data_IF_712537935689
#
_entry.id   IF_712537935689
#
_cell.length_a   1.000
_cell.length_b   1.000
_cell.length_c   1.000
_cell.angle_alpha   90.00
_cell.angle_beta   90.00
_cell.angle_gamma   90.00
#
_symmetry.space_group_name_H-M   'P 1'
#
loop_
_entity.id
_entity.type
_entity.pdbx_description
1 polymer ?
#
# COMPACT_ATOMS: atom_id res chain seq x y z
N UNK A 1 20.98 -1.55 -19.20
CA UNK A 1 20.22 -2.94 -19.74
C UNK A 1 19.33 -2.65 -20.52
N UNK A 2 19.56 -2.63 -22.13
CA UNK A 2 17.85 -2.39 -23.15
C UNK A 2 17.25 -3.63 -23.07
N UNK A 3 15.33 -3.17 -22.94
CA UNK A 3 15.01 -4.80 -22.69
C UNK A 3 13.72 -4.06 -24.07
N UNK A 4 13.59 -5.28 -24.90
CA UNK A 4 12.46 -4.92 -26.03
C UNK A 4 11.33 -4.67 -25.54
N UNK A 5 10.63 -3.60 -26.60
CA UNK A 5 9.32 -3.02 -25.83
C UNK A 5 8.22 -3.75 -25.59
N UNK A 6 7.64 -3.86 -24.67
CA UNK A 6 6.30 -4.37 -24.01
C UNK A 6 6.93 -5.99 -23.72
N UNK A 7 8.62 -6.49 -23.28
CA UNK A 7 8.83 -7.57 -23.04
C UNK A 7 8.71 -7.03 -21.61
N UNK A 8 9.19 -6.70 -20.53
CA UNK A 8 9.62 -7.04 -19.47
C UNK A 8 9.32 -5.48 -18.43
N UNK A 9 8.80 -6.00 -17.53
CA UNK A 9 8.80 -4.58 -16.52
C UNK A 9 8.97 -5.14 -15.10
N UNK A 10 9.48 -4.32 -14.12
CA UNK A 10 10.02 -4.49 -12.87
C UNK A 10 9.32 -4.27 -11.60
N UNK A 11 8.72 -4.82 -10.64
CA UNK A 11 7.71 -4.91 -9.19
C UNK A 11 8.50 -4.44 -7.93
N UNK A 12 8.41 -3.49 -6.81
CA UNK A 12 8.91 -3.22 -5.62
C UNK A 12 8.21 -2.37 -5.28
N UNK A 13 8.44 -2.59 -3.55
CA UNK A 13 8.28 -1.56 -2.78
C UNK A 13 8.73 -0.46 -1.94
N UNK A 14 8.80 0.20 -2.04
CA UNK A 14 9.01 1.68 -1.08
C UNK A 14 8.79 1.49 0.50
N UNK A 15 9.34 0.82 0.68
CA UNK A 15 8.08 0.26 2.51
C UNK A 15 8.63 1.07 3.39
N UNK A 16 7.73 1.68 4.61
CA UNK A 16 7.64 1.98 5.60
C UNK A 16 8.01 3.82 5.23
N UNK A 17 7.92 4.34 4.28
CA UNK A 17 8.49 5.65 3.97
C UNK A 17 7.53 6.11 5.20
N UNK A 18 8.07 7.60 5.57
CA UNK A 18 7.99 8.24 6.51
C UNK A 18 7.60 9.96 5.98
N UNK A 19 6.12 10.59 6.24
CA UNK A 19 5.90 11.47 5.41
C UNK A 19 5.35 12.28 7.26
N UNK A 20 5.71 13.99 7.11
CA UNK A 20 4.91 14.48 8.19
C UNK A 20 3.93 15.33 7.51
N UNK A 21 2.84 15.55 8.38
CA UNK A 21 1.91 16.26 7.76
C UNK A 21 1.94 17.78 8.17
N UNK A 22 1.43 18.86 7.54
CA UNK A 22 0.83 20.27 8.55
C UNK A 22 1.04 19.91 9.79
N UNK A 23 0.61 19.30 10.18
CA UNK A 23 0.17 19.43 11.97
C UNK A 23 1.27 18.84 12.83
N UNK A 24 2.16 18.14 11.78
CA UNK A 24 3.83 16.78 12.13
C UNK A 24 3.12 16.06 13.09
N UNK A 25 2.19 15.29 12.49
CA UNK A 25 1.87 14.23 12.67
C UNK A 25 3.07 13.33 11.76
N UNK A 26 2.54 11.52 12.00
CA UNK A 26 3.66 10.77 10.91
C UNK A 26 2.52 9.93 10.41
N UNK A 27 3.06 9.98 9.18
CA UNK A 27 2.47 9.21 8.04
C UNK A 27 3.52 8.19 7.55
N UNK A 28 3.22 6.62 8.35
CA UNK A 28 4.04 5.84 7.66
C UNK A 28 3.09 5.09 6.63
N UNK A 29 3.99 5.06 5.39
CA UNK A 29 3.33 4.65 4.22
C UNK A 29 3.98 3.80 3.27
N UNK A 30 3.63 3.12 2.53
CA UNK A 30 4.26 2.07 1.55
C UNK A 30 4.31 2.71 0.26
N UNK A 31 4.90 2.34 -0.53
CA UNK A 31 4.81 3.25 -2.23
C UNK A 31 4.93 1.92 -2.79
N UNK A 32 3.80 1.16 -3.74
CA UNK A 32 3.94 0.06 -5.25
C UNK A 32 4.64 1.08 -5.95
N UNK A 33 5.68 0.46 -6.82
CA UNK A 33 6.80 0.56 -7.35
C UNK A 33 6.61 -0.14 -8.98
N UNK A 34 6.27 -0.01 -9.69
CA UNK A 34 6.51 -0.83 -11.43
C UNK A 34 7.36 0.46 -12.80
N UNK A 35 7.87 -0.32 -12.97
CA UNK A 35 8.84 0.63 -14.23
C UNK A 35 8.27 -0.29 -15.38
N UNK A 36 8.30 -0.45 -16.29
CA UNK A 36 8.79 -0.57 -17.70
C UNK A 36 9.71 -0.80 -18.36
N UNK A 37 10.44 -2.21 -19.17
CA UNK A 37 11.88 -1.58 -19.00
C UNK A 37 12.25 -1.41 -20.06
N UNK A 38 11.32 -0.88 -21.84
CA UNK A 38 11.75 -0.20 -22.58
C UNK A 38 11.50 1.21 -22.50
N UNK A 39 10.38 1.77 -22.33
CA UNK A 39 9.99 2.93 -21.96
C UNK A 39 10.53 3.62 -20.73
N UNK A 40 10.89 3.01 -19.71
CA UNK A 40 10.86 3.46 -18.21
C UNK A 40 10.12 4.54 -17.86
N UNK A 41 9.00 4.21 -18.25
CA UNK A 41 7.66 4.55 -17.39
C UNK A 41 7.19 3.82 -16.61
N UNK A 42 6.91 4.68 -15.12
CA UNK A 42 6.80 4.67 -13.38
C UNK A 42 5.46 4.80 -13.23
N UNK A 43 5.28 3.50 -12.68
CA UNK A 43 3.85 3.61 -12.02
C UNK A 43 4.13 3.88 -10.31
N UNK A 44 3.46 4.47 -9.83
CA UNK A 44 3.83 4.53 -8.58
C UNK A 44 2.82 4.94 -7.77
N UNK A 45 2.36 4.51 -6.50
CA UNK A 45 1.02 4.07 -5.97
C UNK A 45 0.98 4.07 -4.47
N UNK A 46 0.44 5.02 -3.69
CA UNK A 46 0.50 5.36 -2.30
C UNK A 46 -0.13 3.93 -2.06
N UNK A 47 0.47 3.11 -0.53
CA UNK A 47 -0.42 2.06 0.15
C UNK A 47 -0.57 1.88 1.28
N UNK A 48 -1.47 2.00 2.04
CA UNK A 48 -1.44 1.73 3.68
C UNK A 48 -0.80 0.27 4.03
N UNK A 49 -1.15 -0.84 3.19
CA UNK A 49 -0.71 -2.18 3.66
C UNK A 49 -0.32 -2.62 1.97
N UNK A 50 0.97 -4.10 2.22
CA UNK A 50 1.36 -4.57 1.52
C UNK A 50 0.86 -5.78 1.36
N UNK A 51 -0.69 -5.93 1.42
CA UNK A 51 -1.21 -7.64 1.04
C UNK A 51 -1.30 -7.94 -0.24
N UNK A 52 -1.98 -9.12 -0.38
CA UNK A 52 -1.30 -9.88 -2.28
C UNK A 52 -2.97 -8.85 -2.67
N UNK A 53 -3.79 -8.72 -1.56
CA UNK A 53 -5.05 -8.24 -2.58
C UNK A 53 -4.91 -6.49 -3.23
N UNK A 54 -3.88 -5.94 -2.02
CA UNK A 54 -3.00 -4.89 -2.19
C UNK A 54 -2.64 -4.78 -3.80
N UNK A 55 -1.39 -6.03 -3.54
CA UNK A 55 -0.60 -5.68 -4.72
C UNK A 55 -1.44 -6.09 -6.20
N UNK A 56 -2.39 -6.86 -6.28
CA UNK A 56 -3.14 -7.12 -7.22
C UNK A 56 -3.97 -5.87 -7.73
N UNK A 57 -4.67 -5.17 -6.73
CA UNK A 57 -5.04 -3.67 -7.24
C UNK A 57 -4.14 -2.32 -8.11
N UNK A 58 -2.77 -2.44 -7.41
CA UNK A 58 -1.81 -1.86 -7.25
C UNK A 58 -1.46 -2.35 -8.65
N UNK A 59 -1.19 -3.68 -9.16
CA UNK A 59 -0.85 -4.13 -11.10
C UNK A 59 -2.17 -4.06 -11.43
N UNK A 60 -3.13 -4.03 -11.70
CA UNK A 60 -4.25 -3.87 -12.39
C UNK A 60 -4.43 -2.55 -12.61
N UNK A 61 -4.00 -1.30 -11.75
CA UNK A 61 -3.95 0.38 -12.01
C UNK A 61 -2.70 0.43 -12.94
N UNK A 62 -1.78 -0.41 -12.38
CA UNK A 62 -0.38 0.12 -13.84
C UNK A 62 -0.32 -0.87 -14.63
N UNK A 63 -1.13 -1.56 -15.29
CA UNK A 63 -2.04 -2.07 -16.81
C UNK A 63 -2.69 -0.73 -17.16
N UNK A 64 -3.27 -0.99 -16.04
CA UNK A 64 -4.49 0.17 -17.33
C UNK A 64 -3.58 1.71 -17.63
N UNK A 65 -2.64 2.03 -16.53
CA UNK A 65 -2.11 3.59 -16.93
C UNK A 65 -1.00 3.00 -17.78
N UNK A 66 -0.46 1.62 -18.18
CA UNK A 66 0.69 1.48 -19.36
C UNK A 66 -0.31 1.33 -20.43
N UNK A 67 -1.68 0.71 -20.96
CA UNK A 67 -2.62 0.64 -21.91
C UNK A 67 -2.14 -0.67 -21.92
N UNK A 68 -2.22 -1.87 -20.97
CA UNK A 68 -1.76 -2.77 -21.37
C UNK A 68 -0.69 -3.87 -20.59
N UNK A 69 -0.57 -5.06 -20.70
CA UNK A 69 0.51 -5.98 -19.54
C UNK A 69 2.24 -6.04 -20.46
N UNK A 70 2.82 -5.94 -19.79
CA UNK A 70 4.20 -6.73 -19.68
C UNK A 70 4.58 -7.86 -20.35
N UNK A 71 4.73 -8.60 -21.11
CA UNK A 71 4.82 -10.14 -21.29
C UNK A 71 5.49 -10.85 -19.95
N UNK A 72 6.59 -9.94 -19.00
CA UNK A 72 7.55 -10.93 -18.00
C UNK A 72 7.32 -9.72 -16.73
N UNK A 73 7.37 -10.20 -15.59
CA UNK A 73 7.12 -8.75 -14.42
C UNK A 73 8.01 -9.73 -13.65
N UNK A 74 9.31 -8.89 -13.45
CA UNK A 74 10.31 -9.37 -12.32
C UNK A 74 9.74 -8.85 -11.00
N UNK A 75 9.93 -9.67 -10.07
CA UNK A 75 9.29 -9.33 -8.39
C UNK A 75 10.53 -9.58 -7.93
N UNK A 76 10.75 -9.10 -6.63
CA UNK A 76 11.70 -9.79 -5.63
C UNK A 76 10.93 -10.81 -4.31
N UNK A 77 11.95 -11.17 -3.79
CA UNK A 77 11.14 -12.14 -3.01
C UNK A 77 10.33 -11.56 -2.14
N UNK A 78 9.23 -11.32 -2.25
CA UNK A 78 8.01 -10.29 -1.10
C UNK A 78 7.38 -11.81 -1.14
N UNK A 79 6.93 -11.92 0.06
CA UNK A 79 5.99 -12.38 0.67
C UNK A 79 4.67 -12.84 -0.02
N UNK A 80 3.78 -11.73 -0.46
CA UNK A 80 3.07 -11.77 -1.48
C UNK A 80 3.15 -12.47 -2.77
N UNK A 81 3.84 -12.92 -3.14
CA UNK A 81 4.45 -13.47 -4.39
C UNK A 81 4.80 -15.21 -4.35
N UNK A 82 5.81 -15.33 -2.98
CA UNK A 82 6.67 -16.11 -2.99
C UNK A 82 6.09 -16.82 -1.37
N UNK A 83 5.89 -18.09 -1.62
CA UNK A 83 5.54 -18.83 -0.09
C UNK A 83 6.89 -19.31 0.86
N UNK A 84 7.78 -19.46 -0.29
CA UNK A 84 8.93 -19.96 0.06
C UNK A 84 10.36 -19.83 -0.43
N UNK A 85 11.49 -18.98 -0.30
CA UNK A 85 12.83 -19.10 -0.59
C UNK A 85 13.25 -19.97 -0.17
N UNK A 86 13.51 -21.58 -0.56
CA UNK A 86 14.32 -22.26 -0.34
C UNK A 86 15.80 -22.17 -0.71
N UNK A 87 16.90 -21.49 -0.07
CA UNK A 87 17.95 -21.08 -0.06
C UNK A 87 19.42 -21.91 -0.33
N UNK A 88 18.90 -23.03 -0.20
CA UNK A 88 19.80 -24.32 -0.09
C UNK A 88 19.61 -24.82 -1.61
N UNK A 89 18.44 -25.22 -2.28
CA UNK A 89 18.15 -25.62 -3.87
C UNK A 89 18.23 -24.40 -4.65
N UNK A 90 18.17 -23.42 -4.47
CA UNK A 90 17.40 -22.84 -5.46
C UNK A 90 15.50 -22.41 -6.72
N UNK A 91 15.04 -23.38 -5.27
CA UNK A 91 14.19 -23.42 -5.84
C UNK A 91 12.88 -22.91 -4.95
N UNK A 92 12.80 -21.81 -5.97
CA UNK A 92 11.45 -20.88 -5.57
C UNK A 92 10.08 -20.80 -5.60
N UNK A 93 9.28 -21.39 -4.46
CA UNK A 93 7.51 -21.85 -4.80
C UNK A 93 7.26 -20.35 -4.85
N UNK A 94 6.59 -19.95 -5.66
CA UNK A 94 5.46 -18.88 -5.70
C UNK A 94 3.87 -19.43 -5.04
N UNK A 95 3.54 -18.17 -5.25
CA UNK A 95 2.06 -18.95 -3.88
C UNK A 95 1.33 -18.90 -5.32
N UNK A 96 0.28 -19.59 -4.92
CA UNK A 96 -0.70 -20.79 -5.96
C UNK A 96 -1.33 -19.52 -6.42
N UNK A 97 -2.16 -18.50 -5.37
CA UNK A 97 -2.84 -17.60 -5.52
C UNK A 97 -2.40 -16.76 -6.80
N UNK A 98 -1.32 -16.18 -6.73
CA UNK A 98 -0.64 -15.41 -7.40
C UNK A 98 -0.16 -15.99 -8.49
N UNK A 99 0.21 -17.36 -8.83
CA UNK A 99 0.27 -18.14 -10.36
C UNK A 99 -0.61 -18.08 -10.83
N UNK A 100 -1.61 -18.50 -10.35
CA UNK A 100 -3.15 -17.86 -11.09
C UNK A 100 -3.53 -16.96 -11.25
N UNK A 101 -3.27 -15.42 -10.73
CA UNK A 101 -3.65 -14.57 -11.30
C UNK A 101 -2.38 -14.12 -12.19
N UNK A 102 -1.49 -14.43 -12.34
CA UNK A 102 -0.55 -14.16 -13.40
C UNK A 102 -0.90 -14.97 -14.81
N UNK A 103 -1.63 -16.19 -14.73
CA UNK A 103 -1.80 -17.05 -15.44
C UNK A 103 -3.41 -16.08 -16.30
N UNK A 104 -4.29 -15.74 -15.64
CA UNK A 104 -5.34 -14.89 -15.85
C UNK A 104 -5.16 -13.70 -16.99
N UNK A 105 -4.15 -13.11 -16.14
CA UNK A 105 -4.07 -11.63 -16.77
C UNK A 105 -3.00 -11.75 -17.67
N UNK A 106 -2.32 -13.15 -17.83
CA UNK A 106 -1.33 -13.30 -19.17
C UNK A 106 0.62 -12.91 -19.29
N UNK A 107 0.73 -13.11 -17.71
CA UNK A 107 1.89 -12.53 -17.70
C UNK A 107 3.14 -13.47 -17.35
N UNK A 108 3.91 -13.61 -17.46
CA UNK A 108 5.12 -14.56 -16.72
C UNK A 108 5.99 -13.78 -16.02
N UNK A 109 5.73 -14.65 -14.36
CA UNK A 109 6.20 -13.64 -13.29
C UNK A 109 7.76 -14.65 -13.06
N UNK A 110 8.69 -13.77 -12.93
CA UNK A 110 10.33 -13.44 -12.89
C UNK A 110 10.50 -13.21 -11.52
N UNK A 111 10.81 -14.39 -10.87
CA UNK A 111 12.12 -14.23 -8.89
C UNK A 111 13.16 -13.65 -9.45
N UNK A 112 13.39 -12.57 -8.46
CA UNK A 112 15.03 -12.53 -8.52
C UNK A 112 15.42 -13.79 -8.40
N UNK A 113 17.03 -14.43 -8.49
CA UNK A 113 17.75 -14.85 -7.90
C UNK A 113 18.59 -14.64 -6.99
N UNK A 114 19.33 -15.25 -5.72
CA UNK A 114 19.29 -14.37 -4.65
C UNK A 114 20.61 -14.00 -4.87
N UNK A 115 21.07 -14.14 -5.78
CA UNK A 115 22.82 -13.37 -6.29
C UNK A 115 22.79 -13.08 -7.43
N UNK A 116 21.77 -12.17 -8.52
CA UNK A 116 21.91 -11.57 -9.45
C UNK A 116 21.44 -10.07 -9.03
N UNK A 117 21.94 -9.24 -8.42
CA UNK A 117 21.48 -8.20 -8.27
C UNK A 117 20.94 -7.32 -9.70
N UNK A 118 21.37 -6.90 -10.53
CA UNK A 118 21.97 -6.90 -11.71
C UNK A 118 20.50 -6.76 -12.54
N UNK A 119 19.82 -7.78 -12.12
CA UNK A 119 18.00 -7.67 -12.71
C UNK A 119 17.43 -6.73 -12.19
N UNK A 120 17.31 -5.99 -11.72
CA UNK A 120 16.34 -5.08 -10.81
C UNK A 120 16.59 -3.46 -10.77
N UNK A 121 17.99 -3.52 -11.08
CA UNK A 121 18.52 -2.02 -11.34
C UNK A 121 17.82 -0.75 -11.19
N UNK A 122 16.29 -0.83 -12.22
CA UNK A 122 15.25 -0.16 -12.67
C UNK A 122 15.10 0.59 -11.88
N UNK A 123 14.15 -0.42 -11.35
CA UNK A 123 12.78 -0.15 -10.08
C UNK A 123 13.88 0.47 -8.65
N UNK A 124 15.07 -0.47 -8.66
CA UNK A 124 15.81 0.45 -7.34
C UNK A 124 16.24 1.89 -7.58
N UNK A 125 16.59 2.29 -8.57
CA UNK A 125 16.35 3.99 -9.54
C UNK A 125 15.38 4.43 -9.16
N UNK A 126 13.99 3.48 -9.29
CA UNK A 126 12.99 4.17 -8.76
C UNK A 126 12.66 4.55 -7.17
N UNK A 127 13.07 3.15 -6.52
CA UNK A 127 13.47 3.56 -5.25
C UNK A 127 13.50 4.67 -4.67
N UNK A 128 14.68 4.98 -5.26
CA UNK A 128 15.52 5.95 -4.89
C UNK A 128 15.09 7.71 -5.35
N UNK A 129 14.64 7.75 -6.35
CA UNK A 129 13.65 8.30 -6.84
C UNK A 129 12.70 9.30 -5.99
N UNK A 130 11.90 8.05 -5.55
CA UNK A 130 10.31 8.34 -4.53
C UNK A 130 11.23 8.88 -2.99
N UNK A 131 12.38 9.09 -3.02
CA UNK A 131 13.16 9.42 -1.53
C UNK A 131 12.64 10.71 -1.59
N UNK A 132 12.64 11.55 -3.22
CA UNK A 132 12.31 13.27 -3.13
C UNK A 132 10.73 13.51 -2.81
N UNK A 133 9.73 12.64 -2.57
CA UNK A 133 8.68 12.79 -2.10
C UNK A 133 8.96 13.45 -0.60
N UNK A 134 9.79 13.08 -0.04
CA UNK A 134 10.33 14.16 1.94
C UNK A 134 10.14 14.98 1.31
N UNK A 135 10.20 16.18 0.23
CA UNK A 135 9.70 17.30 -0.09
C UNK A 135 9.17 17.98 0.12
N UNK A 136 7.65 17.35 -0.19
CA UNK A 136 6.34 17.32 0.45
C UNK A 136 5.81 17.34 1.98
N UNK A 137 7.14 16.96 2.89
CA UNK A 137 6.80 16.96 4.52
C UNK A 137 6.44 17.98 4.52
N UNK A 138 5.42 18.58 5.64
CA UNK A 138 4.66 19.46 5.78
C UNK A 138 3.79 20.43 4.70
N UNK A 139 3.07 19.50 4.18
CA UNK A 139 2.31 20.48 2.85
C UNK A 139 0.81 19.61 2.53
N UNK A 140 0.96 18.56 3.12
CA UNK A 140 -0.93 17.58 3.52
C UNK A 140 -1.00 17.75 4.58
N UNK A 141 -2.04 17.52 4.53
CA UNK A 141 -3.42 17.40 5.47
C UNK A 141 -3.43 15.48 6.13
N UNK A 142 -4.11 15.16 4.78
CA UNK A 142 -4.88 14.06 5.01
C UNK A 142 -4.02 12.73 3.94
N UNK A 143 -4.27 11.74 4.39
CA UNK A 143 -3.77 10.58 3.14
C UNK A 143 -4.42 10.94 2.25
N UNK A 144 -5.86 11.13 2.13
CA UNK A 144 -5.93 11.70 0.46
C UNK A 144 -5.30 12.90 -0.49
N UNK A 145 -4.58 13.78 0.48
CA UNK A 145 -3.39 14.89 -0.62
C UNK A 145 -2.43 14.30 -0.77
N UNK A 146 -1.96 13.09 0.75
CA UNK A 146 -0.65 13.11 0.05
C UNK A 146 -1.02 11.70 -1.20
N UNK A 147 -2.11 11.01 -1.74
CA UNK A 147 -2.09 10.37 -2.55
C UNK A 147 -2.10 11.08 -3.96
N UNK A 148 -3.06 12.10 -3.87
CA UNK A 148 -2.94 13.79 -4.76
C UNK A 148 -1.28 13.76 -5.27
N UNK A 149 -0.41 14.11 -4.40
CA UNK A 149 0.65 14.14 -4.24
C UNK A 149 1.38 13.40 -5.01
N UNK A 150 1.38 12.23 -4.82
CA UNK A 150 2.07 11.02 -5.01
C UNK A 150 1.68 10.79 -6.66
N UNK A 151 0.83 11.10 -6.80
CA UNK A 151 -0.27 11.19 -8.46
C UNK A 151 0.28 12.00 -9.51
N UNK A 152 0.83 13.52 -8.53
CA UNK A 152 1.59 14.64 -9.48
C UNK A 152 2.96 14.33 -9.51
N UNK A 153 3.63 14.02 -8.72
CA UNK A 153 4.76 13.24 -8.58
C UNK A 153 5.13 12.11 -9.70
N UNK A 154 4.36 11.29 -9.71
CA UNK A 154 4.28 10.24 -10.72
C UNK A 154 4.57 10.56 -11.98
N UNK A 155 3.46 11.71 -12.40
CA UNK A 155 3.16 12.28 -13.77
C UNK A 155 4.50 13.37 -13.91
N UNK A 156 5.14 14.00 -12.61
CA UNK A 156 6.18 14.84 -13.07
C UNK A 156 7.43 13.70 -13.75
N UNK A 157 7.79 12.57 -13.04
CA UNK A 157 8.90 11.80 -13.40
C UNK A 157 8.83 11.17 -14.64
N UNK A 158 7.54 11.06 -14.91
CA UNK A 158 7.42 10.64 -16.65
C UNK A 158 7.51 10.94 -17.49
N UNK A 159 7.80 12.59 -17.23
CA UNK A 159 7.70 14.13 -18.05
C UNK A 159 9.27 14.40 -18.13
N UNK A 160 9.82 13.75 -17.24
CA UNK A 160 11.29 14.44 -16.95
C UNK A 160 12.49 13.33 -17.85
N UNK A 161 13.42 13.99 -18.35
CA UNK A 161 14.28 12.90 -19.52
C UNK A 161 14.95 12.28 -18.50
N UNK A 162 14.84 10.95 -18.65
CA UNK A 162 15.51 9.60 -17.99
C UNK A 162 17.15 9.90 -18.69
N UNK A 163 17.97 9.68 -17.73
CA UNK A 163 19.16 9.63 -18.35
C UNK A 163 19.90 8.19 -18.93
N UNK A 164 18.90 7.43 -18.66
CA UNK A 164 18.63 6.18 -19.35
C UNK A 164 18.40 5.72 -20.90
N UNK A 165 17.65 6.60 -21.33
CA UNK A 165 17.67 6.27 -22.35
C UNK A 165 17.63 8.60 -23.10
N UNK A 166 17.93 8.97 -22.26
CA UNK A 166 17.80 10.41 -23.21
C UNK A 166 16.11 11.28 -23.53
N UNK A 167 15.54 10.46 -23.10
CA UNK A 167 14.18 10.50 -23.44
C UNK A 167 13.23 11.01 -22.43
N UNK A 168 12.02 11.52 -22.50
CA UNK A 168 10.64 11.42 -21.55
C UNK A 168 10.25 9.66 -21.61
N UNK A 169 9.57 9.45 -20.54
CA UNK A 169 9.56 8.21 -20.25
C UNK A 169 7.74 7.69 -20.64
N UNK A 170 7.32 9.08 -20.66
CA UNK A 170 5.60 9.34 -21.44
C UNK A 170 5.82 9.49 -23.19
N UNK A 171 6.83 10.03 -23.34
CA UNK A 171 7.16 9.85 -25.33
C UNK A 171 7.08 8.55 -25.63
N UNK A 172 8.47 7.54 -25.02
CA UNK A 172 8.47 6.30 -25.14
C UNK A 172 7.32 5.38 -24.89
N UNK A 173 6.86 5.59 -23.89
CA UNK A 173 5.25 5.02 -23.81
C UNK A 173 4.32 4.72 -25.07
N UNK A 174 3.99 5.24 -25.62
CA UNK A 174 3.34 5.34 -27.03
C UNK A 174 3.39 4.32 -27.80
N UNK A 175 5.57 3.98 -27.92
CA UNK A 175 5.73 2.70 -28.56
C UNK A 175 5.85 1.29 -27.91
N UNK A 176 5.79 1.37 -26.69
CA UNK A 176 5.51 0.33 -25.71
C UNK A 176 4.21 -0.39 -25.50
N UNK A 177 3.13 0.44 -25.65
CA UNK A 177 2.02 0.28 -25.28
C UNK A 177 1.74 -1.13 -26.69
N UNK A 178 1.85 -0.03 -27.86
CA UNK A 178 2.04 -1.41 -29.19
C UNK A 178 2.26 -2.60 -29.13
N UNK A 179 3.23 -3.01 -27.74
CA UNK A 179 4.01 -4.11 -28.14
C UNK A 179 3.25 -4.86 -26.44
N UNK A 180 2.25 -4.59 -25.67
CA UNK A 180 1.94 -4.98 -24.32
C UNK A 180 1.07 -6.11 -24.95
N UNK A 181 0.64 -6.75 -24.41
CA UNK A 181 -0.60 -7.73 -24.08
C UNK A 181 -2.15 -7.22 -23.56
N UNK A 182 -3.00 -7.28 -24.68
CA UNK A 182 -4.19 -6.47 -24.18
C UNK A 182 -4.31 -6.21 -22.72
N UNK A 183 -5.54 -5.89 -22.30
CA UNK A 183 -5.86 -5.60 -20.90
C UNK A 183 -6.97 -6.80 -20.43
N UNK A 184 -6.91 -7.28 -19.57
CA UNK A 184 -8.06 -8.42 -19.28
C UNK A 184 -8.91 -7.57 -19.45
N UNK A 185 -9.87 -8.45 -19.23
CA UNK A 185 -11.59 -7.92 -19.14
C UNK A 185 -11.50 -7.82 -17.53
N UNK A 186 -12.38 -6.81 -17.31
CA UNK A 186 -12.56 -6.26 -15.84
C UNK A 186 -13.11 -7.28 -14.76
N UNK A 187 -13.87 -7.93 -15.25
CA UNK A 187 -14.42 -9.20 -14.15
C UNK A 187 -13.52 -10.08 -14.04
N UNK A 188 -12.59 -10.61 -14.73
CA UNK A 188 -10.95 -10.64 -14.18
C UNK A 188 -9.95 -10.23 -13.69
N UNK A 189 -10.05 -8.66 -13.95
CA UNK A 189 -9.72 -7.86 -12.72
C UNK A 189 -10.30 -7.79 -11.62
N UNK A 190 -11.51 -7.79 -11.67
CA UNK A 190 -12.12 -7.52 -9.82
C UNK A 190 -12.31 -9.37 -9.30
N UNK A 191 -12.14 -10.12 -10.34
CA UNK A 191 -12.06 -11.72 -9.36
C UNK A 191 -11.11 -11.52 -8.36
N UNK A 192 -9.97 -10.79 -8.28
CA UNK A 192 -8.55 -10.75 -7.70
C UNK A 192 -8.52 -9.60 -6.25
N UNK A 193 -9.66 -8.75 -6.47
CA UNK A 193 -9.70 -7.70 -5.45
C UNK A 193 -11.26 -7.26 -5.13
N UNK A 194 -12.44 -7.77 -5.70
CA UNK A 194 -13.60 -7.96 -4.53
C UNK A 194 -13.48 -8.96 -3.36
N UNK A 195 -12.42 -9.18 -2.51
CA UNK A 195 -12.70 -9.44 -1.19
C UNK A 195 -12.24 -8.20 -0.26
N UNK A 196 -13.03 -7.92 0.74
CA UNK A 196 -12.55 -7.08 1.58
C UNK A 196 -11.25 -7.17 1.98
N UNK A 197 -10.44 -6.06 2.28
CA UNK A 197 -9.26 -5.98 2.97
C UNK A 197 -9.01 -6.10 4.34
N UNK A 198 -8.10 -7.15 5.02
CA UNK A 198 -8.06 -6.88 6.12
C UNK A 198 -7.03 -6.45 6.62
N UNK A 199 -7.69 -5.61 8.10
CA UNK A 199 -6.36 -5.09 9.15
C UNK A 199 -6.07 -5.76 10.10
N UNK A 200 -4.73 -5.87 10.64
CA UNK A 200 -4.82 -6.77 11.90
C UNK A 200 -4.73 -5.73 13.14
N UNK A 201 -5.40 -6.19 14.10
CA UNK A 201 -5.24 -4.86 15.47
C UNK A 201 -4.71 -4.70 16.18
N UNK A 202 -3.87 -3.80 16.04
CA UNK A 202 -2.41 -3.10 16.84
C UNK A 202 -2.75 -3.66 18.47
N UNK A 203 -1.92 -3.48 19.23
CA UNK A 203 -1.66 -3.99 20.73
C UNK A 203 -2.43 -3.10 21.47
N UNK A 204 -2.37 -1.64 21.15
CA UNK A 204 -3.01 -0.63 21.29
C UNK A 204 -4.50 -0.27 20.91
N UNK A 205 -5.42 -1.21 20.51
CA UNK A 205 -6.60 -1.92 20.14
C UNK A 205 -6.87 -1.09 19.03
N UNK A 206 -5.76 -0.28 18.05
CA UNK A 206 -6.18 0.49 16.89
C UNK A 206 -6.05 -0.52 15.50
N UNK A 207 -6.73 -0.51 14.63
CA UNK A 207 -6.35 -0.17 13.11
C UNK A 207 -5.89 1.05 12.40
N UNK A 208 -4.67 0.72 11.33
CA UNK A 208 -4.27 1.65 10.59
C UNK A 208 -5.10 1.60 9.40
N UNK A 209 -6.06 2.92 8.71
CA UNK A 209 -6.90 2.84 7.57
C UNK A 209 -6.45 4.30 7.00
N UNK A 210 -5.80 3.91 5.72
CA UNK A 210 -5.49 5.32 4.92
C UNK A 210 -4.56 6.54 5.94
N UNK A 211 -3.72 5.47 6.46
CA UNK A 211 -3.10 6.63 7.36
C UNK A 211 -3.00 6.99 8.90
N UNK A 212 -4.63 7.19 8.85
CA UNK A 212 -5.51 7.13 10.57
C UNK A 212 -5.47 5.82 11.04
N UNK A 213 -5.34 6.32 12.18
CA UNK A 213 -5.61 5.34 13.22
C UNK A 213 -7.19 5.17 14.16
N UNK A 214 -7.66 3.95 13.79
CA UNK A 214 -9.25 4.13 14.23
C UNK A 214 -9.28 3.04 15.48
N UNK A 215 -9.86 3.20 16.79
CA UNK A 215 -9.95 2.89 17.72
C UNK A 215 -10.71 0.94 17.49
N UNK A 216 -10.98 0.14 17.82
CA UNK A 216 -11.90 -1.11 18.52
C UNK A 216 -11.63 -1.79 19.58
N UNK A 217 -12.82 -2.39 19.74
CA UNK A 217 -12.76 -3.29 21.22
C UNK A 217 -11.49 -3.79 21.30
N UNK A 218 -11.27 -4.00 22.48
CA UNK A 218 -10.15 -4.67 23.26
C UNK A 218 -10.10 -6.13 22.78
N UNK A 219 -11.01 -6.65 23.11
CA UNK A 219 -11.34 -8.32 22.93
C UNK A 219 -10.59 -8.66 21.50
N UNK A 220 -10.12 -7.64 20.43
CA UNK A 220 -10.16 -7.71 19.02
C UNK A 220 -8.95 -8.05 18.78
N UNK A 221 -8.11 -7.25 19.72
CA UNK A 221 -6.27 -7.26 19.68
C UNK A 221 -5.47 -8.49 19.25
N UNK A 222 -4.76 -8.17 17.80
CA UNK A 222 -4.58 -9.32 17.39
C UNK A 222 -5.26 -10.14 16.74
N UNK A 223 -6.65 -9.79 16.22
CA UNK A 223 -7.54 -10.37 15.47
C UNK A 223 -7.49 -9.64 13.93
N UNK A 224 -7.95 -10.32 12.47
CA UNK A 224 -7.93 -9.33 11.41
C UNK A 224 -9.75 -8.54 11.38
N UNK A 225 -9.88 -7.73 10.90
CA UNK A 225 -10.91 -7.25 10.60
C UNK A 225 -10.95 -6.25 9.69
N UNK A 226 -11.82 -6.23 9.15
CA UNK A 226 -12.34 -5.64 7.75
C UNK A 226 -12.82 -4.04 7.82
N UNK A 227 -12.72 -3.14 6.43
CA UNK A 227 -12.80 -1.97 7.18
C UNK A 227 -13.92 -1.72 5.43
N UNK A 228 -15.50 -0.65 5.79
CA UNK A 228 -16.35 -0.57 4.79
C UNK A 228 -15.77 0.94 4.49
N UNK A 229 -15.87 1.92 3.68
CA UNK A 229 -15.74 3.06 3.76
C UNK A 229 -17.22 3.82 3.69
N UNK A 230 -17.55 4.88 3.66
CA UNK A 230 -18.84 5.24 3.20
C UNK A 230 -18.68 6.70 2.97
N UNK A 231 -19.57 7.90 2.50
CA UNK A 231 -19.36 8.69 2.41
C UNK A 231 -19.00 10.03 3.73
N UNK A 232 -19.27 8.97 4.77
CA UNK A 232 -19.44 10.18 6.16
C UNK A 232 -18.95 8.89 7.31
N UNK A 233 -18.55 7.96 6.94
CA UNK A 233 -18.23 6.55 7.97
C UNK A 233 -17.24 5.80 7.76
N UNK A 234 -16.42 5.31 8.67
CA UNK A 234 -15.92 4.28 8.58
C UNK A 234 -15.73 2.87 9.45
N UNK A 235 -16.46 1.68 8.85
CA UNK A 235 -17.48 0.73 8.84
C UNK A 235 -16.23 0.01 9.57
N UNK A 236 -16.46 -0.60 10.86
CA UNK A 236 -14.89 -1.82 10.88
C UNK A 236 -16.06 -3.26 11.21
N UNK A 237 -16.13 -4.35 10.92
CA UNK A 237 -16.78 -5.46 10.74
C UNK A 237 -15.29 -6.50 11.10
N UNK A 238 -15.93 -7.16 12.42
CA UNK A 238 -15.23 -8.51 12.46
C UNK A 238 -16.37 -9.79 12.05
N UNK A 239 -15.64 -10.20 10.81
CA UNK A 239 -16.22 -11.23 9.89
C UNK A 239 -17.82 -10.83 9.39
N UNK A 240 -18.79 -11.28 9.52
CA UNK A 240 -20.04 -10.33 8.79
C UNK A 240 -20.39 -9.48 9.88
N UNK A 241 -19.94 -9.20 11.15
CA UNK A 241 -20.21 -8.36 12.24
C UNK A 241 -20.12 -7.04 12.06
N UNK A 242 -21.16 -5.69 12.02
CA UNK A 242 -20.52 -4.43 12.77
C UNK A 242 -20.16 -4.15 13.95
N UNK A 243 -18.78 -4.04 14.59
CA UNK A 243 -18.28 -3.40 15.19
C UNK A 243 -18.25 -2.42 15.72
N UNK A 244 -17.89 -1.39 15.09
CA UNK A 244 -18.10 -0.15 15.37
C UNK A 244 -17.65 1.23 13.97
N UNK A 245 -18.11 2.21 14.29
CA UNK A 245 -18.35 3.23 13.09
C UNK A 245 -17.55 4.54 13.99
N UNK A 246 -16.87 4.97 13.06
CA UNK A 246 -16.70 6.39 13.25
C UNK A 246 -16.84 7.40 11.92
N UNK A 247 -17.00 8.13 12.77
CA UNK A 247 -16.98 9.65 11.75
C UNK A 247 -15.80 9.92 10.92
N UNK A 248 -16.30 9.82 9.55
CA UNK A 248 -14.75 10.78 8.89
C UNK A 248 -14.08 12.17 9.75
N UNK A 249 -12.64 11.81 9.89
CA UNK A 249 -12.28 13.19 10.32
C UNK A 249 -11.00 13.14 9.56
N UNK A 250 -10.33 14.88 9.64
CA UNK A 250 -8.76 14.84 9.83
C UNK A 250 -8.39 14.39 10.74
N UNK A 251 -8.45 13.96 11.29
CA UNK A 251 -7.53 13.63 12.72
C UNK A 251 -6.63 12.19 12.97
N UNK A 252 -5.33 12.17 12.81
CA UNK A 252 -4.72 10.99 12.88
C UNK A 252 -5.14 9.70 14.02
N UNK A 253 -5.33 10.18 15.20
CA UNK A 253 -6.21 9.67 15.81
C UNK A 253 -7.80 9.59 15.97
N UNK A 254 -8.38 8.23 15.86
CA UNK A 254 -10.06 8.37 16.22
C UNK A 254 -10.14 7.17 16.74
N UNK A 255 -10.93 7.92 18.07
CA UNK A 255 -11.33 6.77 19.23
C UNK A 255 -12.75 6.69 19.59
N UNK A 256 -12.95 5.93 20.22
CA UNK A 256 -14.47 6.09 20.92
C UNK A 256 -13.81 5.67 22.58
N UNK A 257 -14.75 6.69 23.75
CA UNK A 257 -14.26 6.75 24.73
C UNK A 257 -13.98 5.32 25.65
N UNK A 258 -14.94 4.58 25.51
CA UNK A 258 -15.33 2.95 25.52
C UNK A 258 -14.22 2.23 25.41
N UNK A 259 -13.62 2.09 24.24
CA UNK A 259 -12.74 2.04 23.83
C UNK A 259 -11.01 2.06 24.67
N UNK A 260 -10.77 3.55 24.58
CA UNK A 260 -10.09 3.82 25.40
C UNK A 260 -10.00 3.91 27.49
N UNK A 261 -10.98 3.61 27.48
CA UNK A 261 -11.78 2.90 28.98
C UNK A 261 -11.17 1.42 29.31
N UNK A 262 -11.75 0.86 28.04
CA UNK A 262 -11.24 -0.87 28.10
C UNK A 262 -9.83 -0.98 28.06
N UNK A 263 -9.03 -0.33 27.37
CA UNK A 263 -7.66 -0.41 27.23
C UNK A 263 -7.76 0.15 28.69
N UNK A 264 -7.05 0.90 29.36
CA UNK A 264 -7.21 1.36 30.52
C UNK A 264 -7.46 0.15 31.18
N UNK A 265 -8.58 0.23 32.05
CA UNK A 265 -8.61 -1.20 32.47
C UNK A 265 -7.89 -2.01 32.53
N UNK A 266 -7.40 -2.51 31.13
CA UNK A 266 -6.83 -3.37 31.25
C UNK A 266 -5.17 -4.06 31.31
N UNK A 267 -4.70 -2.22 31.31
CA UNK A 267 -3.32 -2.55 31.38
C UNK A 267 -2.64 -1.66 32.32
N UNK A 268 -2.74 -0.42 32.19
CA UNK A 268 -2.41 0.75 33.41
C UNK A 268 -3.07 1.11 34.18
N UNK A 269 -4.71 1.01 34.83
CA UNK A 269 -5.32 1.28 36.04
C UNK A 269 -5.87 0.33 36.20
N UNK A 270 -4.98 -1.37 36.30
CA UNK A 270 -5.80 -2.03 37.45
C UNK A 270 -5.80 -1.89 38.75
N UNK A 271 -7.14 -2.03 38.75
CA UNK A 271 -7.23 -1.83 40.45
C UNK A 271 -8.06 -0.59 40.73
N UNK A 272 -8.41 0.55 39.54
CA UNK A 272 -9.62 1.66 40.09
C UNK A 272 -10.59 1.36 39.37
N UNK A 273 -11.76 1.97 40.22
CA UNK A 273 -12.96 1.76 39.86
C UNK A 273 -13.74 2.55 38.67
N UNK A 274 -13.98 1.91 37.80
CA UNK A 274 -14.50 2.37 36.43
C UNK A 274 -15.10 3.79 36.54
N UNK A 275 -15.78 4.57 37.28
CA UNK A 275 -15.98 5.99 37.61
C UNK A 275 -14.83 6.79 37.29
N UNK A 276 -13.46 6.38 38.37
CA UNK A 276 -12.45 7.01 38.53
C UNK A 276 -11.25 7.11 36.97
N UNK A 277 -11.40 5.93 36.23
CA UNK A 277 -11.12 5.63 34.74
C UNK A 277 -11.91 6.85 33.94
N UNK A 278 -13.29 6.83 33.82
CA UNK A 278 -13.80 7.32 33.22
C UNK A 278 -13.62 9.10 33.11
N UNK A 279 -13.72 9.34 34.80
CA UNK A 279 -13.11 10.70 34.91
C UNK A 279 -11.79 10.76 34.18
N UNK A 280 -10.88 10.65 34.83
CA UNK A 280 -9.56 10.57 34.30
C UNK A 280 -9.48 10.51 32.28
N UNK A 281 -10.24 9.76 31.76
CA UNK A 281 -10.41 9.39 30.34
C UNK A 281 -10.65 11.03 29.96
N UNK A 282 -11.71 11.46 30.63
CA UNK A 282 -12.94 12.37 30.14
C UNK A 282 -11.95 14.17 30.77
N UNK A 283 -11.05 14.05 31.46
CA UNK A 283 -10.44 15.04 32.09
C UNK A 283 -8.91 14.92 30.59
N UNK A 284 -8.75 14.33 30.41
CA UNK A 284 -7.46 13.89 29.41
C UNK A 284 -7.47 13.65 28.24
N UNK A 285 -8.88 13.43 27.47
CA UNK A 285 -9.00 13.71 26.14
C UNK A 285 -9.05 15.03 25.38
N UNK A 286 -9.10 15.82 26.63
CA UNK A 286 -9.63 17.04 25.53
C UNK A 286 -8.28 17.52 25.10
N UNK A 287 -7.40 17.04 25.77
CA UNK A 287 -5.74 17.17 25.42
C UNK A 287 -5.10 16.90 24.05
N UNK A 288 -5.30 15.52 24.05
CA UNK A 288 -5.26 14.91 22.11
C UNK A 288 -6.11 15.44 21.30
N UNK A 289 -6.98 16.18 21.80
CA UNK A 289 -8.45 16.53 20.71
C UNK A 289 -7.93 18.30 20.42
N UNK A 290 -6.17 18.53 20.86
CA UNK A 290 -5.84 19.86 20.52
C UNK A 290 -4.75 19.74 20.02
N UNK A 291 -4.10 18.36 19.59
CA UNK A 291 -3.00 18.04 18.68
C UNK A 291 -3.60 17.15 17.41
#
# INVERSE_FOLDING_TARGET
>A
FETAPGLQSQVDWKENLKMISKHGELFEVNIFLMVLGYSRTKFVKLTSDKTQKTLFECMNEAFEYFGGVPKEIVFDNMATVVDRANSKIGNVKLNTKFVQYSKDIGFNPITCRIYRPQTKGKVESLAKLVDRLQVYNHEFETYEELEKIVKMFMKEINNEISQGTNMKPIERLAKETKHLLPLPNQEVLNAYTTSPKEYKVSKESMITYKGQKYSVPTYLIGKSVSVKETEEYIHIYYTTNLITKHKKSKKFLNYHKEHIVDILKSDALKGYEDNEIEEFVDNHLSDYDEL
#
